data_IF_590000767295
#
_entry.id   IF_590000767295
#
_cell.length_a   1.000
_cell.length_b   1.000
_cell.length_c   1.000
_cell.angle_alpha   90.00
_cell.angle_beta   90.00
_cell.angle_gamma   90.00
#
_symmetry.space_group_name_H-M   'P 1'
#
loop_
_entity.id
_entity.type
_entity.pdbx_description
1 polymer ?
#
# COMPACT_ATOMS: atom_id res chain seq x y z
N UNK A 1 18.32 27.42 -26.39
CA UNK A 1 16.59 26.58 -26.75
C UNK A 1 17.27 25.18 -25.67
N UNK A 2 16.92 24.98 -24.68
CA UNK A 2 16.46 23.93 -24.07
C UNK A 2 15.53 24.52 -22.98
N UNK A 3 14.54 23.93 -22.85
CA UNK A 3 13.18 24.59 -22.13
C UNK A 3 13.24 22.91 -21.21
N UNK A 4 13.92 23.24 -20.10
CA UNK A 4 13.81 22.50 -19.03
C UNK A 4 12.11 22.29 -18.35
N UNK A 5 11.03 22.42 -18.80
CA UNK A 5 9.59 22.37 -17.99
C UNK A 5 9.56 21.00 -17.34
N UNK A 6 10.43 20.43 -16.52
CA UNK A 6 9.74 19.87 -15.59
C UNK A 6 8.24 19.94 -14.70
N UNK A 7 7.19 19.41 -15.60
CA UNK A 7 6.52 20.02 -15.10
C UNK A 7 5.90 19.96 -13.54
N UNK A 8 5.86 20.55 -13.02
CA UNK A 8 5.17 20.89 -11.63
C UNK A 8 3.86 20.45 -11.97
N UNK A 9 2.87 19.60 -12.19
CA UNK A 9 1.39 19.13 -12.13
C UNK A 9 1.33 19.02 -10.36
N UNK A 10 -0.03 20.31 -10.59
CA UNK A 10 -0.95 20.34 -9.27
C UNK A 10 -1.78 19.05 -8.60
N UNK A 11 -0.64 17.93 -8.05
CA UNK A 11 -1.12 17.12 -7.53
C UNK A 11 -1.50 17.79 -5.79
N UNK A 12 -2.70 17.57 -5.17
CA UNK A 12 -3.61 17.50 -3.98
C UNK A 12 -2.19 16.75 -3.02
N UNK A 13 -1.78 17.36 -2.09
CA UNK A 13 -1.04 16.69 -0.65
C UNK A 13 -1.41 15.54 -0.17
N UNK A 14 -2.10 14.66 -1.24
CA UNK A 14 -2.44 13.36 -0.52
C UNK A 14 -3.32 12.36 -1.07
N UNK A 15 -2.98 12.04 -3.02
CA UNK A 15 -3.02 10.59 -3.01
C UNK A 15 -1.12 10.15 -3.29
N UNK A 16 -1.79 8.82 -2.59
CA UNK A 16 -0.50 8.21 -2.47
C UNK A 16 0.21 7.14 -3.70
N UNK A 17 1.16 7.96 -4.41
CA UNK A 17 1.38 7.82 -6.04
C UNK A 17 2.36 6.00 -5.51
N UNK A 18 2.79 6.06 -4.68
CA UNK A 18 3.48 4.65 -4.41
C UNK A 18 3.07 3.67 -3.87
N UNK A 19 3.40 1.99 -4.60
CA UNK A 19 3.10 1.14 -4.64
C UNK A 19 3.02 0.24 -3.01
N UNK A 20 2.25 -0.76 -2.74
CA UNK A 20 2.15 -0.80 -1.33
C UNK A 20 2.56 -2.10 -1.27
N UNK A 21 3.17 -3.12 -0.21
CA UNK A 21 3.27 -4.33 -0.21
C UNK A 21 2.95 -4.34 1.47
N UNK A 22 1.96 -5.39 1.56
CA UNK A 22 1.29 -5.61 3.06
C UNK A 22 1.59 -7.03 3.23
N UNK A 23 2.15 -7.10 4.43
CA UNK A 23 2.70 -8.76 4.95
C UNK A 23 1.58 -8.35 6.13
N UNK A 24 0.70 -9.61 6.22
CA UNK A 24 -0.02 -10.34 6.57
C UNK A 24 0.30 -11.80 7.20
N UNK A 25 -0.16 -11.86 8.63
CA UNK A 25 0.57 -13.10 9.54
C UNK A 25 -1.23 -13.45 9.84
N UNK A 26 -1.58 -14.90 10.60
CA UNK A 26 -2.77 -15.02 11.41
C UNK A 26 -3.21 -14.24 12.12
N UNK A 27 -3.55 -13.05 11.99
CA UNK A 27 -4.26 -11.39 13.20
C UNK A 27 -5.44 -11.06 12.08
N UNK A 28 -6.37 -11.78 12.16
CA UNK A 28 -7.39 -11.16 11.34
C UNK A 28 -7.92 -9.91 11.76
N UNK A 29 -7.85 -9.03 12.89
CA UNK A 29 -8.24 -8.18 13.24
C UNK A 29 -7.86 -7.33 12.95
N UNK A 30 -6.20 -7.49 13.32
CA UNK A 30 -5.55 -6.32 12.78
C UNK A 30 -5.16 -6.66 11.24
N UNK A 31 -5.71 -7.27 10.94
CA UNK A 31 -5.47 -7.15 9.71
C UNK A 31 -6.55 -6.15 8.43
N UNK A 32 -7.50 -6.35 9.17
CA UNK A 32 -8.97 -5.79 8.78
C UNK A 32 -8.69 -3.92 8.95
N UNK A 33 -8.07 -3.72 10.46
CA UNK A 33 -7.96 -2.41 10.61
C UNK A 33 -7.17 -1.95 9.40
N UNK A 34 -5.64 -2.36 9.30
CA UNK A 34 -4.86 -1.88 8.36
C UNK A 34 -5.33 -1.76 7.00
N UNK A 35 -5.62 -3.07 6.58
CA UNK A 35 -6.62 -3.10 5.29
C UNK A 35 -7.47 -1.68 5.22
N UNK A 36 -8.34 -1.47 5.75
CA UNK A 36 -9.55 -0.12 5.82
C UNK A 36 -8.55 1.04 5.96
N UNK A 37 -7.66 1.61 6.42
CA UNK A 37 -6.71 2.75 6.65
C UNK A 37 -6.07 2.32 5.20
N UNK A 38 -5.57 1.33 4.44
CA UNK A 38 -4.72 1.50 3.14
C UNK A 38 -5.69 1.77 2.09
N UNK A 39 -6.93 1.20 1.81
CA UNK A 39 -7.84 1.65 1.38
C UNK A 39 -8.77 2.59 1.00
N UNK A 40 -8.63 3.49 2.50
CA UNK A 40 -8.58 5.22 1.96
C UNK A 40 -7.22 5.97 1.43
N UNK A 41 -5.83 5.08 1.28
CA UNK A 41 -4.94 5.44 0.97
C UNK A 41 -4.74 5.42 -0.38
N UNK A 42 -5.72 4.72 -0.89
CA UNK A 42 -6.07 3.94 -2.68
C UNK A 42 -4.35 4.26 -3.51
N UNK A 43 -3.79 3.33 -2.80
CA UNK A 43 -2.60 3.02 -3.51
C UNK A 43 -2.87 2.75 -4.63
N UNK A 44 -2.07 2.76 -5.61
CA UNK A 44 -2.20 2.80 -7.41
C UNK A 44 -1.97 1.21 -7.51
N UNK A 45 -1.39 0.84 -6.65
CA UNK A 45 -0.95 -1.00 -6.62
C UNK A 45 -0.35 -1.51 -5.21
N UNK A 46 -1.57 -2.52 -4.94
CA UNK A 46 -1.29 -3.37 -4.04
C UNK A 46 -1.08 -4.41 -3.48
N UNK A 47 0.45 -4.75 -2.70
CA UNK A 47 0.60 -5.94 -3.45
C UNK A 47 0.36 -6.71 -1.54
N UNK A 48 -0.13 -7.98 -1.77
CA UNK A 48 -0.12 -8.95 -0.42
C UNK A 48 0.36 -10.27 -0.42
N UNK A 49 1.37 -9.90 0.60
CA UNK A 49 1.53 -11.62 1.02
C UNK A 49 1.37 -11.75 2.35
N UNK A 50 1.43 -13.45 2.48
CA UNK A 50 0.94 -13.82 3.75
C UNK A 50 2.28 -14.87 4.37
N UNK A 51 2.90 -14.88 6.04
CA UNK A 51 3.69 -15.92 5.83
C UNK A 51 2.70 -17.66 6.05
N UNK A 52 2.71 -17.89 5.18
CA UNK A 52 2.48 -19.50 5.05
C UNK A 52 1.80 -20.65 6.60
N UNK A 53 1.29 -21.62 6.53
CA UNK A 53 1.19 -22.38 7.55
C UNK A 53 2.28 -22.52 8.05
N UNK A 54 1.91 -22.68 9.59
CA UNK A 54 3.15 -23.10 10.35
C UNK A 54 3.20 -24.39 10.52
N UNK A 55 4.05 -24.95 10.45
CA UNK A 55 3.81 -26.77 10.49
C UNK A 55 3.51 -27.02 11.88
N UNK A 56 4.05 -26.40 13.14
CA UNK A 56 3.57 -27.39 14.40
C UNK A 56 2.83 -25.76 15.15
N UNK A 57 2.26 -24.69 14.70
CA UNK A 57 0.87 -23.84 14.75
C UNK A 57 -0.01 -23.60 13.73
N UNK A 58 -0.82 -24.38 14.04
CA UNK A 58 -1.85 -23.94 12.68
C UNK A 58 -2.47 -22.33 13.29
#
# INVERSE_FOLDING_TARGET
VIQVNAKFSSESPTSLNTPVLFLIFNRPETTEQVFSAIRKAEPPRLYVAADGPRPDYP
#
